data_IF_305968996190
#
_entry.id   IF_305968996190
#
_cell.length_a   1.000
_cell.length_b   1.000
_cell.length_c   1.000
_cell.angle_alpha   90.00
_cell.angle_beta   90.00
_cell.angle_gamma   90.00
#
_symmetry.space_group_name_H-M   'P 1'
#
loop_
_entity.id
_entity.type
_entity.pdbx_description
1 polymer ?
#
# COMPACT_ATOMS: atom_id res chain seq x y z
N UNK A 1 -12.20 -3.65 21.12
CA UNK A 1 -11.89 -4.38 20.13
C UNK A 1 -10.50 -4.73 20.55
N UNK A 2 -10.43 -6.05 20.14
CA UNK A 2 -9.18 -6.86 19.93
C UNK A 2 -7.39 -5.84 19.45
N UNK A 3 -8.10 -5.83 18.37
CA UNK A 3 -7.00 -5.28 17.45
C UNK A 3 -6.61 -3.54 17.60
N UNK A 4 -7.17 -3.06 18.14
CA UNK A 4 -6.77 -1.64 19.25
C UNK A 4 -5.67 -1.76 19.86
N UNK A 5 -5.48 -2.84 20.74
CA UNK A 5 -4.55 -2.68 21.84
C UNK A 5 -3.39 -2.90 21.25
N UNK A 6 -2.80 -3.36 20.15
CA UNK A 6 -1.52 -3.38 18.95
C UNK A 6 -1.04 -2.17 18.19
N UNK A 7 -1.73 -1.05 18.50
CA UNK A 7 -1.46 -0.20 17.55
C UNK A 7 -0.86 1.14 18.15
N UNK A 8 0.28 1.50 18.40
CA UNK A 8 1.53 1.71 18.82
C UNK A 8 0.69 3.21 19.47
N UNK A 9 0.64 4.05 20.55
CA UNK A 9 0.62 4.96 21.19
C UNK A 9 0.97 6.35 20.28
N UNK A 10 2.15 6.21 20.08
CA UNK A 10 2.71 7.47 19.27
C UNK A 10 1.96 7.99 17.70
N UNK A 11 0.88 6.61 17.44
CA UNK A 11 0.04 6.91 16.65
C UNK A 11 -1.58 7.10 16.64
N UNK A 12 -1.74 6.55 17.78
CA UNK A 12 -3.10 6.48 18.53
C UNK A 12 -3.11 8.02 19.02
N UNK A 13 -2.03 9.06 19.52
CA UNK A 13 -2.36 10.33 19.99
C UNK A 13 -2.43 10.95 18.52
N UNK A 14 -2.25 10.46 17.75
CA UNK A 14 -1.99 11.40 16.44
C UNK A 14 -3.66 11.79 16.10
N UNK A 15 -4.42 12.99 15.44
CA UNK A 15 -5.57 13.16 14.77
C UNK A 15 -5.89 12.87 13.63
N UNK A 16 -5.48 11.98 13.25
CA UNK A 16 -4.80 11.48 11.44
C UNK A 16 -5.25 10.24 11.25
N UNK A 17 -6.85 10.12 12.16
CA UNK A 17 -7.55 8.59 11.83
C UNK A 17 -8.87 9.02 10.86
N UNK A 18 -9.13 7.94 10.08
CA UNK A 18 -10.24 7.66 9.12
C UNK A 18 -11.03 6.29 9.23
N UNK A 19 -12.22 6.46 8.80
CA UNK A 19 -12.43 4.35 8.51
C UNK A 19 -12.66 4.04 6.92
N UNK A 20 -12.63 2.80 6.72
CA UNK A 20 -12.76 2.34 5.67
C UNK A 20 -13.81 1.69 5.54
N UNK A 21 -14.45 0.36 4.47
CA UNK A 21 -15.31 -0.18 4.56
C UNK A 21 -16.42 0.18 4.71
N UNK A 22 -17.15 1.23 4.31
CA UNK A 22 -17.99 1.57 4.56
C UNK A 22 -19.66 0.99 3.16
N UNK A 23 -20.52 0.34 4.19
CA UNK A 23 -21.70 -0.54 3.60
C UNK A 23 -21.53 0.23 1.93
N UNK A 24 -21.52 -0.83 0.93
CA UNK A 24 -21.99 -0.03 -0.70
C UNK A 24 -21.15 0.94 -1.04
N UNK A 25 -20.40 1.03 -0.53
CA UNK A 25 -19.09 1.67 -1.11
C UNK A 25 -18.10 0.82 -1.61
N UNK A 26 -16.65 1.76 -2.58
CA UNK A 26 -15.47 1.11 -2.92
C UNK A 26 -14.92 0.94 -1.45
N UNK A 27 -14.38 -0.41 -1.22
CA UNK A 27 -13.97 -1.18 -0.17
C UNK A 27 -12.65 0.19 0.72
N UNK A 28 -11.85 0.43 -0.44
CA UNK A 28 -10.45 1.03 0.06
C UNK A 28 -11.42 2.83 -0.08
N UNK A 29 -11.72 3.05 0.17
CA UNK A 29 -12.60 4.60 0.00
C UNK A 29 -12.59 4.81 1.67
N UNK A 30 -11.71 6.26 2.00
CA UNK A 30 -11.63 6.87 3.56
C UNK A 30 -12.54 7.67 3.71
N UNK A 31 -13.14 7.51 4.54
CA UNK A 31 -14.52 7.96 5.30
C UNK A 31 -14.54 8.58 6.32
N UNK A 32 -14.54 10.12 6.85
CA UNK A 32 -14.49 10.61 8.15
C UNK A 32 -15.52 10.11 9.09
N UNK A 33 -15.05 9.47 9.90
CA UNK A 33 -15.77 8.79 11.41
C UNK A 33 -17.00 9.57 11.99
N UNK A 34 -16.86 11.13 12.02
CA UNK A 34 -17.69 11.92 12.47
C UNK A 34 -19.01 11.48 11.44
N UNK A 35 -18.82 12.07 10.22
CA UNK A 35 -19.87 12.20 9.21
C UNK A 35 -20.06 10.95 8.49
N UNK A 36 -19.47 10.48 8.57
CA UNK A 36 -19.72 9.20 7.15
C UNK A 36 -19.51 9.57 5.78
N UNK A 37 -19.22 10.24 5.55
CA UNK A 37 -18.71 11.48 4.39
C UNK A 37 -16.90 11.04 4.08
N UNK A 38 -16.83 10.78 2.35
CA UNK A 38 -15.87 10.83 2.05
C UNK A 38 -14.22 11.78 1.90
N UNK A 39 -13.75 10.66 3.51
CA UNK A 39 -12.14 12.07 3.92
C UNK A 39 -11.68 11.98 2.71
N UNK A 40 -10.80 12.90 2.84
CA UNK A 40 -9.75 13.15 1.41
C UNK A 40 -8.57 13.37 2.55
N UNK A 41 -7.31 13.01 1.54
CA UNK A 41 -6.08 13.40 1.66
C UNK A 41 -5.49 14.56 2.15
N UNK A 42 -4.97 15.32 2.75
CA UNK A 42 -4.08 16.75 2.98
C UNK A 42 -5.60 17.23 3.67
N UNK A 43 -6.64 17.30 4.14
CA UNK A 43 -7.36 17.59 4.29
C UNK A 43 -8.00 17.11 6.05
N UNK A 44 -7.54 17.45 6.83
CA UNK A 44 -7.22 17.27 8.53
C UNK A 44 -8.72 17.32 8.98
N UNK A 45 -9.52 18.43 8.82
CA UNK A 45 -10.71 18.47 8.60
C UNK A 45 -11.54 17.23 8.91
N UNK A 46 -11.08 16.50 7.46
CA UNK A 46 -11.91 14.97 7.12
C UNK A 46 -11.47 14.17 8.32
N UNK A 47 -10.64 14.71 8.92
CA UNK A 47 -9.91 13.27 9.46
C UNK A 47 -10.10 13.30 11.29
N UNK A 48 -10.30 12.46 12.24
CA UNK A 48 -10.35 12.72 13.70
C UNK A 48 -9.54 11.94 14.53
N UNK A 49 -9.63 11.86 15.94
CA UNK A 49 -8.59 10.89 16.43
C UNK A 49 -8.98 9.81 16.70
N UNK A 50 -8.17 8.91 16.82
CA UNK A 50 -8.36 7.22 17.08
C UNK A 50 -9.62 6.90 17.89
N UNK A 51 -10.25 7.36 19.17
CA UNK A 51 -11.12 6.78 19.50
C UNK A 51 -12.68 7.23 18.79
N UNK A 52 -12.55 8.30 18.39
CA UNK A 52 -13.94 8.59 17.58
C UNK A 52 -13.98 7.49 16.51
N UNK A 53 -12.75 6.86 15.49
CA UNK A 53 -13.05 6.40 14.72
C UNK A 53 -13.18 5.18 15.14
N UNK A 54 -12.33 4.64 16.15
CA UNK A 54 -12.74 3.13 16.61
C UNK A 54 -14.22 3.18 17.21
N UNK A 55 -14.84 3.78 17.40
CA UNK A 55 -16.05 3.94 17.92
C UNK A 55 -16.90 3.70 17.00
N UNK A 56 -17.17 4.36 15.69
CA UNK A 56 -17.36 4.46 14.56
C UNK A 56 -17.65 2.64 14.28
N UNK A 57 -16.40 2.38 14.03
CA UNK A 57 -15.81 1.01 13.68
C UNK A 57 -16.52 0.08 15.01
N UNK A 58 -16.93 0.07 15.83
CA UNK A 58 -17.62 -0.85 17.08
C UNK A 58 -18.93 -0.55 16.67
N UNK A 59 -19.56 0.64 16.14
CA UNK A 59 -20.97 0.96 15.76
C UNK A 59 -21.16 0.04 14.86
N UNK A 60 -19.96 -0.57 13.90
CA UNK A 60 -20.86 -1.49 12.52
C UNK A 60 -20.65 -0.32 11.52
N UNK A 61 -20.18 0.87 11.49
CA UNK A 61 -20.41 1.74 10.34
C UNK A 61 -19.54 1.22 8.99
N UNK A 62 -18.67 0.65 9.86
CA UNK A 62 -17.65 0.89 8.94
C UNK A 62 -16.86 -0.64 9.40
N UNK A 63 -15.35 -1.34 7.98
CA UNK A 63 -14.82 -2.14 8.23
C UNK A 63 -13.89 -2.36 9.14
N UNK A 64 -13.19 -1.12 9.25
CA UNK A 64 -11.99 -1.06 9.94
C UNK A 64 -11.17 1.06 9.72
N UNK A 65 -10.20 1.07 11.26
CA UNK A 65 -9.51 2.42 10.96
C UNK A 65 -8.91 2.09 10.20
N UNK A 66 -8.26 3.74 9.23
CA UNK A 66 -7.18 3.91 8.44
C UNK A 66 -6.64 5.17 9.12
N UNK A 67 -5.27 5.07 8.56
CA UNK A 67 -4.47 6.29 9.32
C UNK A 67 -4.28 7.34 7.95
N UNK A 68 -4.33 8.34 7.90
CA UNK A 68 -3.66 9.34 6.95
C UNK A 68 -2.57 9.81 7.52
N UNK A 69 -1.57 10.02 6.42
CA UNK A 69 -0.22 10.52 6.28
C UNK A 69 -0.47 12.33 5.77
N UNK A 70 0.25 12.63 6.77
CA UNK A 70 0.02 14.25 6.71
C UNK A 70 1.74 14.72 6.62
N UNK A 71 2.14 15.80 5.52
CA UNK A 71 3.20 16.46 5.85
C UNK A 71 4.02 17.34 6.82
N UNK A 72 2.81 17.88 7.38
CA UNK A 72 3.07 18.24 8.74
C UNK A 72 3.75 17.32 10.30
N UNK A 73 3.63 16.25 9.92
CA UNK A 73 4.02 15.35 10.87
C UNK A 73 5.57 14.59 10.31
N UNK A 74 6.05 12.98 10.54
CA UNK A 74 7.22 12.95 11.15
C UNK A 74 6.75 11.29 10.84
N UNK A 75 5.81 10.70 10.02
CA UNK A 75 5.29 9.49 9.57
C UNK A 75 5.33 8.73 8.32
N UNK A 76 6.23 7.94 7.98
CA UNK A 76 6.51 7.19 7.08
C UNK A 76 5.76 5.66 7.34
N UNK A 77 4.88 5.88 6.10
CA UNK A 77 4.02 4.36 5.75
C UNK A 77 4.86 3.68 4.66
N UNK A 78 5.09 2.55 4.35
CA UNK A 78 5.73 1.98 4.15
C UNK A 78 4.73 0.26 3.68
N UNK A 79 4.31 0.13 2.45
CA UNK A 79 3.67 -1.11 1.58
C UNK A 79 4.19 -1.89 1.14
N UNK A 80 4.23 -3.04 1.82
CA UNK A 80 5.21 -4.12 0.67
C UNK A 80 3.83 -5.42 0.32
N UNK A 81 3.41 -4.98 -0.96
CA UNK A 81 2.35 -5.61 -1.77
C UNK A 81 2.78 -7.52 -1.47
N UNK A 82 1.77 -8.18 -1.57
CA UNK A 82 1.80 -9.51 -2.14
C UNK A 82 3.30 -10.29 -1.47
N UNK A 83 4.08 -9.83 -0.08
CA UNK A 83 5.38 -10.45 0.21
C UNK A 83 4.85 -11.54 1.45
N UNK A 84 4.08 -11.89 1.81
CA UNK A 84 3.31 -12.87 2.72
C UNK A 84 2.78 -14.43 1.64
N UNK A 85 3.62 -15.24 1.87
CA UNK A 85 3.57 -16.62 1.10
C UNK A 85 3.24 -18.13 2.03
N UNK A 86 1.77 -18.46 2.28
CA UNK A 86 1.96 -19.10 3.07
C UNK A 86 2.28 -18.71 4.59
N UNK A 87 2.22 -17.58 5.39
CA UNK A 87 2.94 -16.88 6.51
C UNK A 87 4.25 -16.81 6.10
N UNK A 88 5.27 -17.23 4.86
CA UNK A 88 6.55 -16.88 4.87
C UNK A 88 6.46 -15.38 4.43
N UNK A 89 7.41 -14.85 4.82
CA UNK A 89 7.55 -13.29 4.51
C UNK A 89 8.84 -13.63 2.71
N UNK A 90 8.77 -12.47 1.73
CA UNK A 90 10.04 -12.48 1.00
C UNK A 90 11.39 -12.39 1.54
N UNK A 91 12.15 -12.73 0.99
CA UNK A 91 13.76 -12.16 2.05
C UNK A 91 13.87 -11.45 1.82
N UNK A 92 13.69 -10.31 0.91
CA UNK A 92 14.10 -8.99 0.69
C UNK A 92 13.59 -8.23 1.51
N UNK A 93 12.46 -8.33 1.41
CA UNK A 93 11.33 -7.66 2.49
C UNK A 93 11.73 -8.01 3.82
N UNK A 94 11.78 -8.85 4.56
CA UNK A 94 11.76 -9.39 5.97
C UNK A 94 13.41 -8.40 6.33
N UNK A 95 14.71 -8.68 4.90
CA UNK A 95 15.37 -8.03 5.45
C UNK A 95 15.47 -6.42 5.98
N UNK A 96 14.38 -5.46 4.99
CA UNK A 96 13.93 -4.29 5.46
C UNK A 96 13.41 -4.61 6.53
N UNK A 97 12.04 -5.10 6.67
CA UNK A 97 11.23 -5.11 8.45
C UNK A 97 12.21 -5.33 9.23
N UNK A 98 12.92 -6.15 9.25
CA UNK A 98 14.41 -5.89 10.21
C UNK A 98 15.44 -4.72 10.36
N UNK A 99 15.47 -4.15 9.77
CA UNK A 99 16.18 -2.95 9.04
C UNK A 99 15.81 -1.72 9.50
N UNK A 100 14.54 -1.45 9.28
CA UNK A 100 13.22 -0.46 10.08
C UNK A 100 13.42 -1.02 11.27
N UNK A 101 13.01 -1.65 12.15
CA UNK A 101 12.72 -2.23 13.25
C UNK A 101 11.74 -1.43 14.06
N UNK A 102 10.42 -1.35 13.27
CA UNK A 102 9.36 -0.27 13.58
C UNK A 102 8.29 -0.93 13.53
N UNK A 103 7.57 -0.57 14.17
CA UNK A 103 5.58 -0.98 14.11
C UNK A 103 5.26 -1.34 12.64
N UNK A 104 5.34 -3.13 12.52
CA UNK A 104 4.93 -3.70 11.33
C UNK A 104 3.88 -4.58 11.43
N UNK A 105 2.71 -4.44 10.69
CA UNK A 105 1.44 -5.58 10.87
C UNK A 105 1.34 -5.84 9.64
N UNK A 106 0.51 -7.41 9.54
CA UNK A 106 -0.17 -7.49 8.16
C UNK A 106 -1.68 -6.82 8.17
N UNK A 107 -1.17 -6.62 6.38
CA UNK A 107 -2.19 -6.07 6.07
C UNK A 107 -3.58 -6.78 5.27
N UNK A 108 -4.55 -5.61 5.08
CA UNK A 108 -6.07 -6.20 5.19
C UNK A 108 -6.29 -7.55 4.23
N UNK A 109 -5.38 -8.05 3.85
CA UNK A 109 -5.71 -8.80 2.65
C UNK A 109 -5.11 -10.40 3.17
N UNK A 110 -3.95 -10.05 4.05
CA UNK A 110 -3.64 -11.30 4.75
C UNK A 110 -2.25 -11.42 3.93
N UNK A 111 -1.50 -11.08 2.88
CA UNK A 111 -0.54 -11.16 1.38
C UNK A 111 0.70 -10.23 1.42
N UNK A 112 0.69 -8.92 2.18
CA UNK A 112 1.76 -7.88 2.09
C UNK A 112 1.92 -7.75 3.78
N UNK A 113 2.65 -7.06 4.01
CA UNK A 113 2.68 -5.62 5.13
C UNK A 113 2.94 -4.33 4.94
N UNK A 114 2.33 -3.44 6.18
CA UNK A 114 2.53 -2.15 6.37
C UNK A 114 3.13 -2.16 7.57
N UNK A 115 4.32 -1.72 7.31
CA UNK A 115 5.42 -0.52 8.22
C UNK A 115 5.32 0.66 8.40
N UNK A 116 5.44 0.82 9.72
CA UNK A 116 5.03 2.37 10.24
C UNK A 116 6.40 3.37 10.71
N UNK A 117 7.47 4.09 10.18
CA UNK A 117 8.20 4.73 10.90
C UNK A 117 8.43 6.03 11.01
N UNK A 118 8.54 6.74 12.46
CA UNK A 118 9.08 8.21 12.31
C UNK A 118 10.63 8.58 11.64
N UNK A 119 9.91 9.31 10.91
CA UNK A 119 11.08 9.58 9.58
C UNK A 119 9.90 10.84 8.28
N UNK A 120 10.58 11.11 7.39
CA UNK A 120 10.53 11.75 6.82
C UNK A 120 10.81 11.50 5.00
N UNK A 121 10.14 10.87 3.66
CA UNK A 121 10.69 11.09 2.90
C UNK A 121 11.53 11.70 2.40
N UNK A 122 13.12 11.19 1.61
CA UNK A 122 13.81 12.35 1.58
C UNK A 122 12.76 13.29 -0.37
N UNK A 123 12.29 12.93 -0.53
CA UNK A 123 11.38 13.25 -2.17
C UNK A 123 9.98 12.98 -2.33
N UNK A 124 9.50 12.62 -3.38
CA UNK A 124 8.10 12.13 -3.60
C UNK A 124 7.83 10.94 -2.79
N UNK A 125 6.68 10.35 -3.08
CA UNK A 125 5.93 9.32 -2.61
C UNK A 125 6.72 8.42 -3.78
N UNK A 126 7.00 6.81 -3.43
CA UNK A 126 7.28 5.88 -4.07
C UNK A 126 5.91 4.97 -4.42
N UNK A 127 6.16 4.19 -5.85
CA UNK A 127 4.65 3.55 -5.87
C UNK A 127 5.86 2.62 -7.32
N UNK A 128 5.51 1.61 -6.75
CA UNK A 128 6.67 0.38 -7.36
C UNK A 128 5.92 -0.83 -6.62
N UNK A 129 6.18 -1.61 -7.69
CA UNK A 129 5.47 -3.21 -7.83
C UNK A 129 5.65 -3.86 -6.30
N UNK A 130 7.49 -3.30 -5.77
CA UNK A 130 8.07 -3.82 -5.00
C UNK A 130 7.47 -3.61 -3.57
N UNK A 131 7.15 -2.17 -3.31
CA UNK A 131 7.21 -1.65 -2.31
C UNK A 131 6.54 -0.43 -2.53
N UNK A 132 5.53 0.05 -1.61
CA UNK A 132 4.80 1.36 -1.82
C UNK A 132 5.61 2.73 -0.65
N UNK A 133 5.75 3.62 -0.83
CA UNK A 133 6.38 4.71 0.43
C UNK A 133 5.87 6.16 0.84
N UNK A 134 5.01 6.48 1.33
CA UNK A 134 4.33 7.75 1.69
C UNK A 134 4.73 8.63 3.18
N UNK A 135 4.80 9.45 3.25
CA UNK A 135 4.45 10.85 4.12
C UNK A 135 3.38 11.49 3.87
N UNK A 136 2.89 11.53 2.72
CA UNK A 136 1.54 12.51 2.56
C UNK A 136 0.89 12.00 1.60
N UNK A 137 -0.42 12.29 2.02
CA UNK A 137 -1.36 12.35 0.54
C UNK A 137 -1.89 10.98 0.19
N UNK A 138 -1.56 10.27 1.22
CA UNK A 138 -2.34 9.00 1.25
C UNK A 138 -3.00 8.88 2.49
N UNK A 139 -3.73 7.27 2.69
CA UNK A 139 -3.66 6.95 4.16
C UNK A 139 -3.60 5.33 3.21
N UNK A 140 -3.32 4.78 4.67
CA UNK A 140 -3.01 2.82 4.93
C UNK A 140 -4.00 2.45 5.63
N UNK A 141 -4.94 1.50 5.13
CA UNK A 141 -5.54 0.77 6.54
C UNK A 141 -5.04 0.38 7.80
N UNK A 142 -5.39 0.36 8.16
CA UNK A 142 -4.71 -0.50 9.67
C UNK A 142 -5.85 -1.42 10.88
N UNK A 143 -4.65 -2.34 10.31
CA UNK A 143 -5.24 -3.73 10.90
C UNK A 143 -4.90 -4.06 12.68
N UNK A 144 -4.07 -3.56 13.12
CA UNK A 144 -3.47 -3.86 14.19
C UNK A 144 -3.34 -5.34 14.67
N UNK A 145 -3.20 -6.05 13.07
CA UNK A 145 -2.38 -7.85 13.43
C UNK A 145 -0.66 -7.55 13.44
N UNK A 146 -0.14 -7.52 14.39
CA UNK A 146 1.58 -7.05 14.37
C UNK A 146 2.08 -8.41 13.49
N UNK A 147 3.35 -8.28 12.94
CA UNK A 147 4.36 -8.87 11.47
C UNK A 147 5.32 -9.38 12.92
N UNK A 148 5.21 -10.40 13.49
CA UNK A 148 6.50 -11.18 14.63
C UNK A 148 5.84 -10.25 16.01
N UNK A 149 6.75 -10.06 16.66
CA UNK A 149 6.72 -9.47 17.99
C UNK A 149 6.21 -7.92 17.83
N UNK A 150 5.68 -7.26 19.28
CA UNK A 150 5.05 -6.01 18.82
C UNK A 150 6.21 -5.02 19.34
N UNK A 151 5.94 -3.98 18.14
CA UNK A 151 6.96 -3.14 18.04
C UNK A 151 6.55 -1.79 18.26
N UNK A 152 6.83 -0.99 18.46
CA UNK A 152 6.87 0.52 19.22
C UNK A 152 7.02 1.42 17.60
N UNK A 153 6.44 2.42 17.29
CA UNK A 153 6.93 3.30 16.55
C UNK A 153 8.43 3.84 16.35
N UNK A 154 9.26 3.41 15.25
CA UNK A 154 10.58 3.65 15.89
C UNK A 154 11.11 5.07 14.60
N UNK A 155 11.84 6.13 15.46
CA UNK A 155 12.54 6.48 14.58
C UNK A 155 13.92 6.20 13.69
N UNK A 156 13.80 5.75 12.20
CA UNK A 156 13.70 5.31 10.98
C UNK A 156 14.18 5.80 9.86
N UNK A 157 15.13 7.23 10.07
CA UNK A 157 15.44 8.08 9.09
C UNK A 157 16.27 7.90 8.03
N UNK A 158 17.20 7.17 8.79
CA UNK A 158 18.98 6.42 7.54
C UNK A 158 17.98 5.14 6.84
N UNK A 159 17.16 4.44 7.34
CA UNK A 159 16.63 3.28 7.04
C UNK A 159 16.11 3.64 6.27
N UNK A 160 15.21 4.02 6.09
CA UNK A 160 14.44 5.08 4.74
C UNK A 160 14.70 5.31 4.15
N UNK A 161 15.60 6.34 3.96
CA UNK A 161 16.23 7.11 3.15
C UNK A 161 17.11 5.53 2.04
N UNK A 162 18.04 4.56 3.02
CA UNK A 162 18.35 3.97 2.19
C UNK A 162 17.26 2.59 1.17
N UNK A 163 15.80 2.75 2.05
CA UNK A 163 14.98 1.80 1.26
C UNK A 163 14.53 2.71 0.16
N UNK A 164 14.45 4.03 0.15
CA UNK A 164 13.99 4.97 -1.18
C UNK A 164 15.00 4.79 -1.81
N UNK A 165 16.29 4.96 -1.68
CA UNK A 165 17.61 4.92 -2.85
C UNK A 165 17.73 3.63 -3.40
N UNK A 166 17.48 2.81 -2.57
CA UNK A 166 17.23 1.57 -3.55
C UNK A 166 15.96 1.09 -4.32
N UNK A 167 15.02 1.40 -3.85
CA UNK A 167 13.84 1.35 -4.79
C UNK A 167 14.04 2.46 -5.87
N UNK A 168 14.90 3.68 -5.89
CA UNK A 168 15.21 4.55 -6.87
C UNK A 168 16.02 3.81 -8.02
N UNK A 169 16.89 2.98 -7.24
CA UNK A 169 17.83 2.93 -8.22
C UNK A 169 17.54 1.68 -9.09
N UNK A 170 16.38 0.48 -8.30
CA UNK A 170 15.83 -0.60 -9.07
C UNK A 170 14.76 -0.21 -10.22
N UNK A 171 13.98 1.16 -10.19
CA UNK A 171 13.67 1.59 -11.11
C UNK A 171 14.28 2.34 -12.42
N UNK A 172 15.38 2.92 -12.10
CA UNK A 172 16.55 3.06 -13.19
C UNK A 172 16.80 1.84 -14.15
N UNK A 173 17.20 0.76 -13.16
CA UNK A 173 17.52 -0.75 -14.36
C UNK A 173 16.59 -1.43 -15.06
N UNK A 174 15.29 -0.69 -14.65
CA UNK A 174 14.04 -1.45 -15.07
C UNK A 174 13.81 -0.56 -16.29
N UNK A 175 13.94 0.83 -16.67
CA UNK A 175 14.27 1.72 -17.57
C UNK A 175 15.36 1.38 -18.49
N UNK A 176 16.28 1.41 -18.01
CA UNK A 176 17.67 1.00 -19.26
C UNK A 176 17.69 -0.38 -19.73
N UNK A 177 16.53 -1.34 -19.40
CA UNK A 177 16.10 -2.53 -20.00
C UNK A 177 16.02 -2.55 -21.94
N UNK A 178 16.87 -2.67 -22.12
CA UNK A 178 16.54 -2.53 -23.91
C UNK A 178 15.07 -3.57 -23.99
N UNK A 179 14.41 -2.96 -24.23
CA UNK A 179 12.49 -3.22 -24.93
C UNK A 179 13.23 -4.69 -26.39
N UNK A 180 13.66 -5.68 -25.61
CA UNK A 180 13.40 -6.79 -27.24
C UNK A 180 12.42 -6.71 -28.03
N UNK A 181 12.87 -5.75 -28.95
CA UNK A 181 11.67 -6.13 -30.16
C UNK A 181 11.34 -7.13 -30.59
N UNK A 182 10.49 -7.87 -30.53
CA UNK A 182 9.88 -9.37 -31.29
C UNK A 182 10.26 -9.16 -32.37
N UNK A 183 11.05 -9.91 -32.88
CA UNK A 183 11.61 -10.58 -33.59
C UNK A 183 10.70 -10.89 -34.75
N UNK A 184 10.54 -10.42 -35.69
CA UNK A 184 9.24 -10.82 -36.46
C UNK A 184 9.60 -12.07 -36.90
N UNK A 185 8.53 -13.29 -36.86
CA UNK A 185 8.86 -14.76 -37.67
C UNK A 185 9.39 -14.49 -39.07
N UNK A 186 10.04 -15.67 -39.01
CA UNK A 186 10.73 -15.59 -40.71
C UNK A 186 8.95 -15.80 -41.40
N UNK A 187 9.26 -15.12 -42.30
CA UNK A 187 8.02 -14.96 -43.34
C UNK A 187 7.33 -16.44 -43.66
N UNK A 188 6.37 -16.54 -43.48
CA UNK A 188 5.10 -17.44 -44.46
C UNK A 188 5.52 -17.22 -45.47
N UNK A 189 5.18 -18.61 -45.84
CA UNK A 189 5.30 -19.23 -47.31
C UNK A 189 3.87 -18.39 -48.56
N UNK A 190 4.06 -17.68 -49.41
CA UNK A 190 3.13 -17.48 -50.16
C UNK A 190 2.36 -18.79 -50.70
N UNK A 191 1.35 -19.03 -50.47
CA UNK A 191 0.23 -19.58 -51.16
C UNK A 191 -0.63 -18.98 -52.05
N UNK A 192 -0.30 -19.27 -53.00
CA UNK A 192 -1.02 -18.79 -53.96
C UNK A 192 -2.69 -19.44 -53.95
N UNK A 193 -3.54 -18.38 -53.90
CA UNK A 193 -5.01 -18.69 -53.99
C UNK A 193 -5.61 -18.49 -55.59
N UNK A 194 -5.48 -19.73 -55.88
CA UNK A 194 -6.44 -20.36 -57.36
C UNK A 194 -8.01 -20.02 -56.78
N UNK A 195 -8.54 -19.43 -57.84
CA UNK A 195 -9.26 -18.85 -57.57
C UNK A 195 -11.18 -20.03 -57.34
N UNK A 196 -11.81 -20.46 -56.10
CA UNK A 196 -12.74 -21.47 -56.29
C UNK A 196 -14.11 -20.34 -56.47
N UNK A 197 -14.58 -19.90 -57.14
CA UNK A 197 -15.44 -19.30 -57.40
C UNK A 197 -16.54 -19.94 -58.85
N UNK A 198 -16.65 -21.04 -58.93
CA UNK A 198 -18.42 -21.76 -59.41
C UNK A 198 -19.22 -22.27 -58.83
N UNK A 199 -19.76 -22.53 -58.04
CA UNK A 199 -21.25 -23.71 -58.14
C UNK A 199 -21.79 -23.98 -56.78
N UNK A 200 -23.24 -22.51 -56.57
CA UNK A 200 -24.07 -22.70 -56.28
C UNK A 200 -24.80 -22.00 -56.29
N UNK A 201 -25.81 -21.97 -57.28
CA UNK A 201 -26.95 -21.69 -58.25
C UNK A 201 -27.85 -23.31 -58.17
N UNK A 202 -28.92 -23.49 -57.58
CA UNK A 202 -30.03 -24.00 -57.54
C UNK A 202 -30.61 -24.24 -55.99
#
# INVERSE_FOLDING_TARGET
MEFVKNIPDALVILPQWVCWGAKGKPRKMPFDPRTGKPAKAGQPETWADFQTAAQAVEAGRFEGVGFEFDAAGCVVGIDFDHCLHDGKCDPWVESWVKKLDSYTEISPSGEGLHVFCSAHLPGQAIKRKEAEMYDRGRYFTMTGRPYGPEKPLRAAQDTVNALYAELQARARKQQDRPTEKPTAAPGGVDIEDAPLIAKMKK
#
